data_IF_971447938713
#
_entry.id   IF_971447938713
#
_cell.length_a   1.000
_cell.length_b   1.000
_cell.length_c   1.000
_cell.angle_alpha   90.00
_cell.angle_beta   90.00
_cell.angle_gamma   90.00
#
_symmetry.space_group_name_H-M   'P 1'
#
loop_
_entity.id
_entity.type
_entity.pdbx_description
1 polymer ?
#
# COMPACT_ATOMS: atom_id res chain seq x y z
N UNK A 1 0.10 -13.97 -6.89
CA UNK A 1 0.23 -12.79 -6.06
C UNK A 1 -0.75 -12.47 -7.40
N UNK A 2 -1.65 -11.70 -6.95
CA UNK A 2 -2.54 -10.90 -7.59
C UNK A 2 -2.70 -9.24 -7.76
N UNK A 3 -2.15 -8.97 -9.14
CA UNK A 3 -1.92 -7.37 -9.27
C UNK A 3 -3.27 -6.98 -10.20
N UNK A 4 -3.55 -6.12 -9.78
CA UNK A 4 -5.42 -5.37 -9.78
C UNK A 4 -4.79 -4.13 -11.25
N UNK A 5 -5.14 -4.41 -12.40
CA UNK A 5 -4.98 -3.04 -13.02
C UNK A 5 -5.95 -2.13 -13.42
N UNK A 6 -5.96 -1.24 -12.60
CA UNK A 6 -6.90 0.03 -13.31
C UNK A 6 -6.74 0.86 -14.09
N UNK A 7 -6.67 0.97 -15.57
CA UNK A 7 -7.02 2.10 -16.84
C UNK A 7 -7.76 3.07 -17.03
N UNK A 8 -7.62 3.85 -17.21
CA UNK A 8 -8.09 5.44 -17.62
C UNK A 8 -7.17 5.99 -18.32
N UNK A 9 -7.49 6.07 -19.27
CA UNK A 9 -7.55 7.47 -20.13
C UNK A 9 -5.91 8.09 -20.68
N UNK A 10 -5.38 7.92 -21.56
CA UNK A 10 -4.26 8.74 -22.71
C UNK A 10 -3.76 9.30 -21.54
N UNK A 11 -3.76 9.82 -20.38
CA UNK A 11 -1.90 10.14 -19.66
C UNK A 11 -1.46 8.35 -19.58
N UNK A 12 -0.18 8.79 -19.30
CA UNK A 12 1.11 7.76 -18.99
C UNK A 12 0.35 7.80 -17.08
N UNK A 13 -0.77 6.99 -17.03
CA UNK A 13 -0.94 7.29 -15.73
C UNK A 13 -0.61 6.09 -15.53
N UNK A 14 0.64 5.89 -14.43
CA UNK A 14 1.09 5.29 -13.38
C UNK A 14 -0.08 4.50 -13.07
N UNK A 15 -0.43 2.78 -13.43
CA UNK A 15 -1.10 2.31 -12.66
C UNK A 15 -0.79 2.20 -11.34
N UNK A 16 -1.82 3.24 -10.34
CA UNK A 16 -1.24 2.68 -9.00
C UNK A 16 -1.74 1.33 -9.01
N UNK A 17 -0.31 0.50 -8.56
CA UNK A 17 -0.38 -0.49 -8.12
C UNK A 17 -0.53 -0.58 -6.61
N UNK A 18 -1.21 -1.88 -5.68
CA UNK A 18 -1.78 -1.78 -4.48
C UNK A 18 -1.20 -3.25 -3.94
N UNK A 19 -0.88 -3.00 -2.75
CA UNK A 19 -0.75 -4.48 -2.24
C UNK A 19 -2.00 -4.58 -0.63
N UNK A 20 -2.45 -5.56 -1.14
CA UNK A 20 -3.06 -6.03 0.32
C UNK A 20 -2.54 -6.05 1.68
N UNK A 21 -3.09 -6.00 2.96
CA UNK A 21 -2.51 -6.01 4.00
C UNK A 21 -1.36 -7.36 4.04
N UNK A 22 -1.95 -8.33 3.86
CA UNK A 22 -0.99 -9.53 3.63
C UNK A 22 0.61 -9.42 3.05
N UNK A 23 0.78 -8.93 1.67
CA UNK A 23 1.71 -8.80 1.31
C UNK A 23 2.52 -7.13 1.65
N UNK A 24 1.40 -6.79 1.98
CA UNK A 24 2.45 -4.92 2.74
C UNK A 24 3.05 -5.43 3.91
N UNK A 25 2.91 -6.23 4.60
CA UNK A 25 3.13 -6.98 6.41
C UNK A 25 4.62 -7.45 5.56
N UNK A 26 5.00 -8.39 4.32
CA UNK A 26 5.66 -9.33 4.03
C UNK A 26 6.58 -8.15 3.39
N UNK A 27 6.47 -7.36 2.51
CA UNK A 27 6.98 -6.31 2.07
C UNK A 27 7.99 -5.87 2.49
N UNK A 28 7.22 -4.73 4.32
CA UNK A 28 7.83 -4.10 4.75
C UNK A 28 8.57 -4.86 5.89
N UNK A 29 8.15 -6.41 6.31
CA UNK A 29 8.98 -6.92 6.76
C UNK A 29 8.17 -6.83 8.92
N UNK A 30 7.46 -6.15 8.48
CA UNK A 30 6.36 -5.63 9.54
C UNK A 30 5.56 -6.93 10.53
N UNK A 31 5.07 -6.24 12.01
CA UNK A 31 3.81 -7.28 12.34
C UNK A 31 2.89 -6.34 11.89
N UNK A 32 1.37 -6.64 11.99
CA UNK A 32 0.10 -6.21 11.71
C UNK A 32 0.02 -5.35 13.29
N UNK A 33 0.55 -5.57 14.19
CA UNK A 33 0.19 -4.03 15.27
C UNK A 33 1.11 -3.00 14.84
N UNK A 34 2.25 -3.36 14.56
CA UNK A 34 3.09 -1.92 13.98
C UNK A 34 2.67 -1.22 12.47
N UNK A 35 2.11 -1.64 11.89
CA UNK A 35 1.17 -1.56 10.36
C UNK A 35 -0.07 -0.65 10.92
N UNK A 36 -0.60 -1.34 11.76
CA UNK A 36 -1.96 -0.30 12.39
C UNK A 36 -1.27 0.90 13.01
N UNK A 37 -0.25 0.76 14.11
CA UNK A 37 -0.03 1.82 14.54
C UNK A 37 0.31 3.13 13.44
N UNK A 38 1.30 2.84 12.09
CA UNK A 38 1.46 3.50 11.04
C UNK A 38 0.07 4.20 10.49
N UNK A 39 -0.75 3.30 10.72
CA UNK A 39 -2.01 3.94 10.17
C UNK A 39 -2.66 4.89 11.09
N UNK A 40 -2.79 4.63 12.03
CA UNK A 40 -3.45 5.60 13.54
C UNK A 40 -2.63 7.00 13.23
N UNK A 41 -1.60 6.46 13.02
CA UNK A 41 -0.22 8.06 13.06
C UNK A 41 -0.12 8.77 11.84
N UNK A 42 -1.04 8.21 10.77
CA UNK A 42 -1.04 8.63 9.69
C UNK A 42 0.09 8.71 8.64
N UNK A 43 1.00 7.69 8.91
CA UNK A 43 2.40 7.64 8.32
C UNK A 43 2.34 6.79 7.25
N UNK A 44 1.32 5.62 7.19
CA UNK A 44 0.43 5.24 5.70
C UNK A 44 -0.86 5.31 5.74
N UNK A 45 -1.13 5.72 4.97
CA UNK A 45 -2.87 5.88 4.39
C UNK A 45 -3.31 4.20 3.43
N UNK A 46 -4.38 3.72 4.26
CA UNK A 46 -5.00 2.32 3.49
C UNK A 46 -6.22 3.26 2.56
N UNK A 47 -6.09 2.61 1.38
CA UNK A 47 -7.19 2.53 0.59
C UNK A 47 -7.98 1.28 0.64
N UNK A 48 -9.35 2.11 1.74
CA UNK A 48 -10.46 1.37 1.91
C UNK A 48 -11.28 0.77 1.06
N UNK A 49 -11.35 -0.70 0.61
CA UNK A 49 -12.72 -0.89 -0.48
C UNK A 49 -13.37 -1.62 0.80
N UNK A 50 -14.18 -2.28 0.44
CA UNK A 50 -15.43 -3.26 0.73
C UNK A 50 -15.15 -4.13 1.89
N UNK A 51 -14.23 -4.67 1.31
CA UNK A 51 -13.37 -6.01 1.98
C UNK A 51 -11.98 -6.07 2.32
N UNK A 52 -10.93 -5.20 1.65
CA UNK A 52 -10.02 -5.28 2.54
C UNK A 52 -9.28 -3.86 2.34
N UNK A 53 -8.54 -3.55 3.02
CA UNK A 53 -7.21 -2.33 3.61
C UNK A 53 -6.52 -2.91 1.52
N UNK A 54 -5.98 -1.73 0.95
CA UNK A 54 -4.98 -1.68 0.10
C UNK A 54 -4.41 -0.87 0.37
N UNK A 55 -3.03 -1.03 0.04
CA UNK A 55 -1.78 0.13 0.39
C UNK A 55 -0.80 0.53 -0.94
N UNK A 56 -0.46 1.77 -1.44
CA UNK A 56 0.13 1.98 -2.30
C UNK A 56 1.40 1.38 -2.45
N UNK A 57 1.96 0.78 -3.39
CA UNK A 57 3.14 0.19 -3.53
C UNK A 57 4.20 1.28 -3.87
N UNK A 58 4.09 2.73 -3.87
CA UNK A 58 5.12 4.05 -3.84
C UNK A 58 4.78 4.18 -2.11
N UNK A 59 4.18 3.79 -1.67
CA UNK A 59 4.17 4.45 -0.36
C UNK A 59 4.75 3.36 0.18
N UNK A 60 4.63 1.80 -0.13
CA UNK A 60 5.48 0.73 0.86
C UNK A 60 7.08 0.80 0.50
N UNK A 61 7.14 1.47 -0.40
CA UNK A 61 8.42 1.55 -1.24
C UNK A 61 9.31 2.90 -0.52
N UNK A 62 8.46 4.10 -0.03
CA UNK A 62 8.80 5.06 0.57
C UNK A 62 9.10 4.70 2.44
N UNK A 63 8.19 4.04 2.29
CA UNK A 63 8.60 3.54 4.24
C UNK A 63 9.96 2.38 4.27
N UNK A 64 9.87 1.80 3.16
CA UNK A 64 11.10 0.43 3.41
C UNK A 64 12.12 1.04 3.09
N UNK A 65 12.24 2.31 2.28
CA UNK A 65 13.57 2.87 1.77
C UNK A 65 14.33 4.04 3.05
N UNK A 66 13.26 4.54 3.61
CA UNK A 66 13.05 5.15 5.21
C UNK A 66 12.97 6.33 4.93
N UNK A 67 12.68 7.11 3.99
CA UNK A 67 12.40 8.42 3.68
C UNK A 67 10.64 8.50 4.63
N UNK A 68 11.36 9.51 5.57
CA UNK A 68 10.06 9.46 6.60
C UNK A 68 9.69 10.92 6.38
#
# INVERSE_FOLDING_TARGET
MSKVIIVQGDKINEVDSFYNETDTLKELGISRPTLFRWIKSGRIIPNRTLNENLYKISDIERLKNGNT
#
